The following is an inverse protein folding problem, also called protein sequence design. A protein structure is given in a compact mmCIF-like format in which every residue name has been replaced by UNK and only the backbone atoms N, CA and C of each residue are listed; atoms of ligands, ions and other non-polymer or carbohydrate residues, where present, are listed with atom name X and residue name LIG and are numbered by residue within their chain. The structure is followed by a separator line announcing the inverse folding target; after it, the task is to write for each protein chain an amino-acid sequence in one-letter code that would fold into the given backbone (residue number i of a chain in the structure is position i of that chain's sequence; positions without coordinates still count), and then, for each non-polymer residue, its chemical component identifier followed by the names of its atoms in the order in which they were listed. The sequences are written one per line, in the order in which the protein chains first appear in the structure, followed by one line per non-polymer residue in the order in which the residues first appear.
data_IF_928497135508
#
_entry.id   IF_928497135508
#
_cell.length_a   1.000
_cell.length_b   1.000
_cell.length_c   1.000
_cell.angle_alpha   90.00
_cell.angle_beta   90.00
_cell.angle_gamma   90.00
#
_symmetry.space_group_name_H-M   'P 1'
#
loop_
_entity.id
_entity.type
_entity.pdbx_description
1 polymer ?
#
# COMPACT_ATOMS: atom_id res chain seq x y z
N UNK A 1 6.74 -20.28 13.23
CA UNK A 1 6.74 -18.84 12.58
C UNK A 1 8.03 -17.96 12.97
N UNK A 2 8.55 -18.20 14.43
CA UNK A 2 9.41 -17.50 15.22
C UNK A 2 10.83 -17.44 14.56
N UNK A 3 11.06 -18.79 14.17
CA UNK A 3 12.81 -18.75 13.74
C UNK A 3 12.98 -18.20 12.48
N UNK A 4 12.01 -17.74 11.49
CA UNK A 4 12.64 -17.44 10.34
C UNK A 4 12.70 -15.44 10.43
N UNK A 5 12.36 -15.26 10.94
CA UNK A 5 12.04 -13.94 11.80
C UNK A 5 13.57 -13.23 12.07
N UNK A 6 13.97 -14.49 12.90
CA UNK A 6 15.20 -14.02 13.59
C UNK A 6 16.75 -14.22 12.45
N UNK A 7 16.49 -14.50 10.91
CA UNK A 7 17.54 -14.88 10.28
C UNK A 7 17.23 -14.07 8.87
N UNK A 8 16.33 -13.03 9.04
CA UNK A 8 16.13 -11.88 7.89
C UNK A 8 15.99 -10.48 8.74
N UNK A 9 16.81 -9.58 8.24
CA UNK A 9 17.16 -8.53 9.02
C UNK A 9 16.77 -7.14 7.93
N UNK A 10 15.73 -6.17 7.81
CA UNK A 10 15.43 -5.45 7.30
C UNK A 10 16.52 -4.05 8.18
N UNK A 11 17.66 -3.63 6.88
CA UNK A 11 18.35 -2.18 7.73
C UNK A 11 17.92 -1.09 7.66
N UNK A 12 16.42 -0.79 6.82
CA UNK A 12 16.28 0.37 6.89
C UNK A 12 14.49 0.39 7.67
N UNK A 13 14.40 0.95 9.05
CA UNK A 13 13.01 0.92 9.56
C UNK A 13 11.65 1.67 8.60
N UNK A 14 12.25 2.55 7.52
CA UNK A 14 11.27 3.05 6.57
C UNK A 14 11.81 2.56 5.22
N UNK A 15 10.72 2.44 4.32
CA UNK A 15 11.03 2.13 2.83
C UNK A 15 10.16 3.13 1.99
N UNK A 16 10.87 3.24 0.91
CA UNK A 16 10.13 4.56 0.26
C UNK A 16 8.94 3.45 -0.72
N UNK A 17 8.11 4.41 -0.70
CA UNK A 17 7.29 3.56 -1.42
C UNK A 17 7.00 5.24 -2.74
N UNK A 18 6.73 4.48 -3.77
CA UNK A 18 6.60 5.44 -5.00
C UNK A 18 5.21 5.13 -5.92
N UNK A 19 4.52 5.85 -6.35
CA UNK A 19 3.28 6.16 -6.75
C UNK A 19 2.92 7.04 -6.56
N UNK A 20 1.82 7.24 -7.56
CA UNK A 20 0.74 8.70 -7.24
C UNK A 20 -0.25 8.37 -6.22
N UNK A 21 -0.42 9.06 -4.75
CA UNK A 21 -1.57 8.48 -4.42
C UNK A 21 -2.77 8.79 -4.13
N UNK A 22 -3.99 8.72 -4.29
CA UNK A 22 -5.30 9.20 -4.20
C UNK A 22 -5.91 9.01 -2.90
N UNK A 23 -6.84 10.06 -2.81
CA UNK A 23 -7.56 10.01 -1.36
C UNK A 23 -8.60 9.19 -2.03
N UNK A 24 -9.37 8.03 -0.89
CA UNK A 24 -9.82 7.03 -0.95
C UNK A 24 -10.79 6.83 0.73
N UNK A 25 -12.02 7.16 0.25
CA UNK A 25 -12.73 7.19 1.50
C UNK A 25 -13.82 5.66 1.30
N UNK A 26 -14.14 5.32 2.86
CA UNK A 26 -14.84 4.26 2.97
C UNK A 26 -15.38 3.97 4.05
N UNK A 27 -17.22 3.90 3.60
CA UNK A 27 -17.66 3.52 5.25
C UNK A 27 -17.90 2.38 5.68
N UNK A 28 -17.38 2.26 6.92
CA UNK A 28 -17.00 0.60 7.43
C UNK A 28 -17.75 0.73 8.25
N UNK A 29 -17.91 -0.59 9.22
CA UNK A 29 -18.70 -0.39 9.98
C UNK A 29 -17.97 -1.28 11.32
N UNK A 30 -17.93 -0.36 12.43
CA UNK A 30 -17.10 -0.36 13.95
C UNK A 30 -16.99 -1.92 14.21
N UNK A 31 -16.12 -2.84 14.80
CA UNK A 31 -16.10 -3.84 15.48
C UNK A 31 -17.05 -4.03 16.44
N UNK A 32 -17.34 -3.16 17.05
CA UNK A 32 -18.04 -3.03 18.50
C UNK A 32 -19.77 -3.49 18.67
N UNK A 33 -20.32 -4.07 19.15
CA UNK A 33 -21.50 -4.35 19.22
C UNK A 33 -22.56 -3.70 18.39
N UNK A 34 -22.47 -2.54 18.50
CA UNK A 34 -23.36 -1.69 17.55
C UNK A 34 -23.03 -1.39 16.23
N UNK A 35 -22.14 -1.62 15.68
CA UNK A 35 -21.71 -1.62 14.26
C UNK A 35 -21.96 -0.48 13.94
N UNK A 36 -21.65 0.54 14.57
CA UNK A 36 -21.54 2.12 14.29
C UNK A 36 -20.70 2.37 13.04
N UNK A 37 -21.59 3.22 11.96
CA UNK A 37 -20.84 3.46 10.09
C UNK A 37 -19.74 4.17 11.17
N UNK A 38 -18.74 4.15 10.13
CA UNK A 38 -17.52 5.53 10.36
C UNK A 38 -17.19 5.21 8.98
N UNK A 39 -16.33 6.80 8.53
CA UNK A 39 -15.80 7.29 7.37
C UNK A 39 -14.67 7.00 7.89
N UNK A 40 -13.66 6.10 6.94
CA UNK A 40 -11.84 6.23 6.92
C UNK A 40 -11.55 6.69 5.68
N UNK A 41 -10.82 7.59 6.05
CA UNK A 41 -9.70 8.04 4.35
C UNK A 41 -8.45 7.20 4.78
N UNK A 42 -8.23 7.01 3.24
CA UNK A 42 -6.60 6.19 3.22
C UNK A 42 -6.32 7.07 1.99
N UNK A 43 -5.45 6.75 1.87
CA UNK A 43 -4.00 6.56 0.84
C UNK A 43 -3.91 5.69 -0.07
N UNK A 44 -4.56 5.98 -1.38
CA UNK A 44 -4.93 4.95 -2.60
C UNK A 44 -3.52 4.88 -3.54
N UNK A 45 -2.70 4.12 -3.20
CA UNK A 45 -1.63 4.02 -4.20
C UNK A 45 -2.54 2.65 -5.46
N UNK A 46 -2.81 3.14 -6.91
CA UNK A 46 -3.20 2.18 -7.78
C UNK A 46 -2.16 1.51 -8.38
N UNK A 47 -0.71 2.25 -8.68
CA UNK A 47 0.19 1.62 -9.25
C UNK A 47 0.88 2.27 -7.53
N UNK A 48 2.21 0.86 -7.84
CA UNK A 48 3.04 0.94 -6.83
C UNK A 48 4.44 0.49 -6.61
N UNK A 49 5.40 0.66 -5.83
CA UNK A 49 7.10 -0.20 -5.88
C UNK A 49 7.43 0.49 -5.11
N UNK A 50 8.44 -0.69 -4.26
CA UNK A 50 9.71 -0.53 -3.57
C UNK A 50 10.54 -0.92 -3.68
N UNK A 51 11.96 -0.70 -3.11
CA UNK A 51 13.51 -1.22 -3.21
C UNK A 51 13.44 -1.35 -1.86
N UNK A 52 13.47 -2.61 -1.88
CA UNK A 52 14.29 -3.37 -0.38
C UNK A 52 15.07 -3.84 -0.25
N UNK A 53 16.12 -3.50 0.61
CA UNK A 53 17.23 -3.97 1.36
C UNK A 53 16.80 -5.41 1.92
N UNK A 54 17.35 -6.40 2.14
CA UNK A 54 17.25 -7.74 2.79
C UNK A 54 18.13 -8.26 3.45
N UNK A 55 18.97 -8.37 4.61
CA UNK A 55 19.69 -9.39 4.84
C UNK A 55 19.20 -10.48 5.99
N UNK A 56 20.08 -11.42 4.93
CA UNK A 56 19.48 -12.93 5.96
C UNK A 56 21.00 -13.87 6.10
N UNK A 57 20.73 -14.90 6.92
CA UNK A 57 21.66 -15.58 7.39
C UNK A 57 22.18 -16.79 6.41
N UNK A 58 23.12 -16.87 6.09
CA UNK A 58 23.46 -18.00 5.41
C UNK A 58 24.42 -18.84 6.07
N UNK A 59 24.19 -20.66 5.78
CA UNK A 59 23.61 -21.31 4.72
C UNK A 59 21.92 -21.73 4.97
N UNK A 60 21.47 -20.74 6.44
CA UNK A 60 20.47 -21.27 6.43
C UNK A 60 19.49 -20.83 5.20
N UNK A 61 19.58 -19.92 5.13
CA UNK A 61 18.36 -19.26 4.49
C UNK A 61 18.90 -19.03 2.78
N UNK A 62 18.93 -19.32 1.64
CA UNK A 62 19.19 -18.50 0.40
C UNK A 62 18.60 -17.62 -0.14
N UNK A 63 19.35 -16.92 -1.22
CA UNK A 63 18.14 -15.67 -1.76
C UNK A 63 16.81 -16.36 -2.40
N UNK A 64 17.43 -17.51 -2.92
CA UNK A 64 15.75 -18.42 -3.84
C UNK A 64 14.88 -18.16 -2.61
N UNK A 65 14.93 -18.75 -1.58
CA UNK A 65 14.38 -19.00 -0.51
C UNK A 65 13.44 -17.55 0.05
N UNK A 66 14.36 -16.94 0.19
CA UNK A 66 13.55 -15.02 0.25
C UNK A 66 12.74 -14.79 -0.92
N UNK A 67 13.07 -15.11 -2.41
CA UNK A 67 12.35 -14.17 -3.28
C UNK A 67 10.95 -15.41 -2.84
N UNK A 68 11.38 -16.59 -3.52
CA UNK A 68 10.13 -17.35 -3.45
C UNK A 68 9.11 -17.39 -2.03
N UNK A 69 9.73 -16.67 -0.90
CA UNK A 69 8.42 -16.66 0.36
C UNK A 69 8.25 -15.32 -0.08
N UNK A 70 8.52 -13.85 -0.22
CA UNK A 70 7.85 -13.10 -0.84
C UNK A 70 6.98 -13.26 -2.07
N UNK A 71 7.25 -13.66 -2.83
CA UNK A 71 6.30 -13.78 -4.11
C UNK A 71 5.09 -14.40 -3.78
N UNK A 72 5.24 -15.51 -3.33
CA UNK A 72 3.86 -16.26 -2.16
C UNK A 72 3.14 -15.05 -1.08
N UNK A 73 4.05 -14.37 -0.65
CA UNK A 73 3.25 -13.65 0.72
C UNK A 73 2.66 -12.58 -0.55
N UNK A 74 3.10 -12.03 -1.04
CA UNK A 74 2.51 -10.78 -2.03
C UNK A 74 1.05 -11.46 -2.53
N UNK A 75 0.85 -12.83 -2.84
CA UNK A 75 0.51 -13.07 -3.58
C UNK A 75 -1.21 -13.37 -2.80
N UNK A 76 -0.87 -13.99 -1.56
CA UNK A 76 -1.44 -14.89 -0.48
C UNK A 76 -1.59 -13.68 0.89
N UNK A 77 -0.89 -13.24 1.19
CA UNK A 77 -0.78 -11.93 2.69
C UNK A 77 -1.23 -10.87 1.75
N UNK A 78 -0.86 -10.25 0.99
CA UNK A 78 -0.29 -8.19 0.65
C UNK A 78 0.27 -7.91 1.67
N UNK A 79 0.14 -6.44 1.32
CA UNK A 79 0.51 -5.53 2.23
C UNK A 79 -0.26 -4.44 2.76
N UNK A 80 -0.44 -3.24 3.44
CA UNK A 80 -1.50 -2.25 3.90
C UNK A 80 -2.85 -2.79 4.40
N UNK A 81 -3.54 -2.40 4.39
CA UNK A 81 -5.21 -2.36 4.70
C UNK A 81 -5.66 -3.12 3.48
N UNK A 82 -6.90 -3.41 3.76
CA UNK A 82 -8.30 -4.28 3.38
C UNK A 82 -7.39 -5.52 2.08
N UNK A 83 -6.20 -6.10 2.73
CA UNK A 83 -5.43 -7.32 2.19
C UNK A 83 -6.14 -8.64 2.33
N UNK A 84 -5.86 -9.38 1.36
CA UNK A 84 -6.36 -10.63 1.38
C UNK A 84 -6.51 -11.17 3.20
N UNK A 85 -5.19 -11.57 3.80
CA UNK A 85 -4.88 -11.81 5.15
C UNK A 85 -5.85 -11.61 6.04
N UNK A 86 -6.59 -10.41 6.21
CA UNK A 86 -7.40 -9.43 6.67
C UNK A 86 -9.11 -9.53 6.24
N UNK A 87 -9.02 -10.98 5.41
CA UNK A 87 -10.87 -11.30 4.77
C UNK A 87 -11.10 -10.55 3.74
N UNK A 88 -12.23 -9.58 3.07
CA UNK A 88 -11.95 -9.93 1.91
C UNK A 88 -11.61 -8.95 1.11
N UNK A 89 -10.88 -8.23 1.41
CA UNK A 89 -9.88 -7.60 0.72
C UNK A 89 -9.21 -8.34 -0.52
N UNK A 90 -8.81 -7.11 -1.52
CA UNK A 90 -7.97 -7.45 -2.44
C UNK A 90 -6.47 -6.66 -2.62
N UNK A 91 -6.37 -5.64 -1.85
CA UNK A 91 -5.36 -4.62 -2.20
C UNK A 91 -4.34 -5.12 -1.55
N UNK A 92 -2.88 -4.74 -1.79
CA UNK A 92 -1.60 -4.59 -1.52
C UNK A 92 -0.77 -5.92 -2.14
N UNK A 93 -1.76 -7.06 -3.15
CA UNK A 93 -1.36 -7.78 -3.90
C UNK A 93 0.21 -7.03 -4.59
N UNK A 94 1.51 -7.85 -4.39
CA UNK A 94 2.45 -7.30 -4.97
C UNK A 94 3.41 -8.61 -5.83
N UNK A 95 4.28 -8.21 -6.64
CA UNK A 95 5.21 -9.27 -7.17
C UNK A 95 6.69 -9.05 -6.88
N UNK A 96 7.63 -9.91 -6.95
CA UNK A 96 8.77 -9.57 -6.82
C UNK A 96 9.24 -9.48 -8.12
N UNK A 97 10.29 -8.17 -8.47
CA UNK A 97 10.74 -8.30 -9.98
C UNK A 97 11.80 -9.31 -9.74
N UNK A 98 11.91 -9.82 -11.29
CA UNK A 98 12.62 -11.36 -11.40
C UNK A 98 13.77 -10.55 -12.53
N UNK A 99 14.91 -11.02 -12.30
CA UNK A 99 16.05 -10.74 -13.46
C UNK A 99 15.73 -11.33 -15.01
N UNK A 100 14.98 -11.96 -14.84
CA UNK A 100 14.16 -12.56 -16.33
C UNK A 100 13.37 -11.38 -17.32
N UNK A 101 12.41 -10.88 -16.13
CA UNK A 101 11.40 -9.87 -16.76
C UNK A 101 11.96 -8.39 -16.31
N UNK A 102 13.44 -8.13 -16.76
CA UNK A 102 13.76 -7.00 -16.41
C UNK A 102 13.41 -5.73 -16.92
N UNK A 103 13.03 -6.02 -18.25
CA UNK A 103 12.17 -4.89 -19.56
C UNK A 103 11.29 -4.53 -19.01
N UNK A 104 10.46 -5.15 -18.82
CA UNK A 104 9.36 -4.71 -18.76
C UNK A 104 8.32 -3.93 -17.47
N UNK A 105 9.48 -4.71 -16.07
CA UNK A 105 9.57 -4.56 -15.35
C UNK A 105 10.33 -3.28 -14.83
N UNK A 106 11.49 -2.83 -15.77
CA UNK A 106 12.40 -1.74 -15.73
C UNK A 106 11.60 -0.51 -16.02
N UNK A 107 10.91 -0.60 -17.52
CA UNK A 107 9.40 0.10 -17.68
C UNK A 107 8.94 0.82 -17.17
N UNK A 108 8.04 -0.15 -15.73
CA UNK A 108 6.93 -0.29 -14.91
C UNK A 108 7.80 0.88 -13.79
N UNK A 109 8.96 0.47 -13.71
CA UNK A 109 9.52 1.05 -12.14
C UNK A 109 9.83 2.61 -12.67
N UNK A 110 10.66 2.65 -13.80
CA UNK A 110 10.89 3.87 -14.69
C UNK A 110 9.57 5.00 -14.42
N UNK A 111 8.61 4.49 -15.65
CA UNK A 111 7.13 5.12 -15.27
C UNK A 111 7.03 6.04 -13.63
N UNK A 112 6.68 4.69 -12.58
CA UNK A 112 6.78 4.90 -11.54
C UNK A 112 7.32 6.11 -10.35
N UNK A 113 8.59 5.64 -10.80
CA UNK A 113 9.50 6.85 -9.81
C UNK A 113 9.68 7.91 -10.80
N UNK A 114 9.35 8.43 -12.19
CA UNK A 114 9.63 9.37 -12.49
C UNK A 114 8.76 10.37 -11.80
N UNK A 115 7.85 10.44 -11.11
CA UNK A 115 6.99 10.95 -9.90
C UNK A 115 8.20 11.08 -8.70
N UNK A 116 8.50 12.84 -8.85
CA UNK A 116 9.41 13.18 -7.54
C UNK A 116 8.61 12.98 -6.67
N UNK A 117 9.75 12.94 -5.46
CA UNK A 117 9.04 12.78 -3.73
C UNK A 117 8.05 14.25 -4.02
N UNK A 118 8.39 15.60 -4.09
CA UNK A 118 7.52 16.34 -4.02
C UNK A 118 6.63 16.28 -4.90
N UNK A 119 6.12 15.66 -6.29
CA UNK A 119 5.11 15.72 -6.51
C UNK A 119 4.26 14.45 -6.02
N UNK A 120 4.53 13.80 -5.26
CA UNK A 120 4.11 12.88 -4.61
C UNK A 120 3.36 13.42 -3.07
N UNK A 121 4.01 14.39 -2.03
CA UNK A 121 4.16 15.30 -0.97
C UNK A 121 2.64 16.07 -1.54
N UNK A 122 3.14 16.89 -2.71
CA UNK A 122 1.55 17.79 -3.26
C UNK A 122 0.69 16.84 -3.42
N UNK A 123 0.64 15.80 -4.00
CA UNK A 123 -0.61 14.81 -4.34
C UNK A 123 -1.45 14.78 -2.65
N UNK A 124 -0.56 14.73 -1.91
CA UNK A 124 -1.08 14.41 -0.41
C UNK A 124 -1.42 15.82 0.35
N UNK A 125 -1.02 16.57 -0.21
CA UNK A 125 -1.32 17.94 0.48
C UNK A 125 -2.95 18.48 -0.14
N UNK A 126 -2.83 18.05 -2.02
CA UNK A 126 -4.12 18.08 -2.32
C UNK A 126 -4.58 16.74 -3.21
N UNK A 127 -5.14 16.09 -2.59
CA UNK A 127 -5.10 14.69 -3.03
C UNK A 127 -6.61 15.18 -3.64
N UNK A 128 -6.23 14.04 -5.14
CA UNK A 128 -7.12 13.91 -6.17
C UNK A 128 -7.94 12.20 -5.68
N UNK A 129 -9.61 12.52 -5.17
CA UNK A 129 -10.59 11.64 -5.37
C UNK A 129 -10.33 10.44 -6.19
N UNK A 130 -10.30 9.14 -5.59
CA UNK A 130 -10.01 7.75 -6.36
C UNK A 130 -10.98 7.28 -6.97
N UNK A 131 -12.29 7.50 -6.67
CA UNK A 131 -13.31 7.38 -7.11
C UNK A 131 -14.46 8.34 -7.01
N UNK A 132 -15.57 8.66 -7.73
CA UNK A 132 -17.12 9.27 -7.40
C UNK A 132 -17.60 9.34 -6.00
N UNK A 133 -17.74 7.76 -5.22
CA UNK A 133 -18.16 8.27 -4.32
C UNK A 133 -17.26 8.69 -2.92
N UNK A 134 -15.53 8.66 -3.31
CA UNK A 134 -15.24 9.63 -2.17
C UNK A 134 -15.30 11.17 -2.57
N UNK A 135 -15.66 11.59 -3.67
CA UNK A 135 -15.86 12.76 -4.42
C UNK A 135 -17.10 13.17 -3.52
N UNK A 136 -18.45 12.57 -3.93
CA UNK A 136 -19.96 12.74 -2.59
C UNK A 136 -19.57 13.04 -1.66
N UNK A 137 -18.55 11.91 -0.99
CA UNK A 137 -18.50 11.74 0.17
C UNK A 137 -17.92 13.00 1.04
N UNK A 138 -17.18 13.66 0.41
CA UNK A 138 -15.99 14.94 0.31
C UNK A 138 -17.05 16.25 0.44
N UNK A 139 -17.58 15.91 -0.69
CA UNK A 139 -19.01 17.35 -0.86
C UNK A 139 -19.52 17.39 0.36
N UNK A 140 -20.29 16.70 0.79
CA UNK A 140 -21.09 16.27 1.54
C UNK A 140 -20.24 16.61 2.94
N UNK A 141 -19.23 16.24 3.51
CA UNK A 141 -18.62 16.90 4.72
C UNK A 141 -18.49 18.23 4.38
N UNK A 142 -17.84 18.74 3.47
CA UNK A 142 -17.45 20.07 3.25
C UNK A 142 -18.99 21.05 3.49
N UNK A 143 -20.26 20.24 2.95
CA UNK A 143 -21.20 20.92 3.46
C UNK A 143 -21.71 21.45 4.61
N UNK A 144 -21.85 19.86 5.48
CA UNK A 144 -21.97 19.97 6.63
C UNK A 144 -21.01 20.82 7.35
N UNK A 145 -19.34 21.21 7.34
CA UNK A 145 -18.85 21.77 7.91
C UNK A 145 -19.33 23.21 7.37
N UNK A 146 -19.64 23.64 6.47
CA UNK A 146 -20.46 24.89 6.24
C UNK A 146 -21.41 25.35 6.96
N UNK A 147 -22.29 24.52 6.93
CA UNK A 147 -23.69 24.43 7.77
C UNK A 147 -23.43 25.02 9.35
N UNK A 148 -22.19 24.27 9.80
CA UNK A 148 -21.97 23.85 11.34
C UNK A 148 -21.61 25.35 11.78
N UNK A 149 -20.92 25.53 10.73
CA UNK A 149 -20.22 27.30 11.09
C UNK A 149 -20.75 28.24 10.51
N UNK A 150 -22.23 28.11 10.03
CA UNK A 150 -23.05 29.59 10.02
C UNK A 150 -24.04 29.28 11.19
#
# INVERSE_FOLDING_TARGET
KTSVQRLIFLPESQIQIWGKPYLKMDIVRSADMNKTPDVRTRAYLPNWCAEVDIKFVTPTLSAFSIVSLLQNAGTIVGIGDFRQEKGRGSYGTFSVASSEDMGDQQEIWDDITQEAREVQELAMEHPECADDQTRELMQFIQEERLRRAA
#
